data_IF_036788840852
#
_entry.id   IF_036788840852
#
_cell.length_a   1.000
_cell.length_b   1.000
_cell.length_c   1.000
_cell.angle_alpha   90.00
_cell.angle_beta   90.00
_cell.angle_gamma   90.00
#
_symmetry.space_group_name_H-M   'P 1'
#
loop_
_entity.id
_entity.type
_entity.pdbx_description
1 polymer ?
#
# COMPACT_ATOMS: atom_id res chain seq x y z
N UNK A 1 13.81 -36.89 -16.40
CA UNK A 1 14.30 -37.66 -15.29
C UNK A 1 13.04 -37.35 -14.63
N UNK A 2 12.60 -38.01 -13.56
CA UNK A 2 11.50 -38.26 -12.22
C UNK A 2 11.84 -37.33 -11.56
N UNK A 3 11.19 -35.92 -11.35
CA UNK A 3 11.22 -34.63 -10.88
C UNK A 3 10.33 -35.40 -9.52
N UNK A 4 10.79 -36.22 -8.47
CA UNK A 4 9.74 -36.39 -6.98
C UNK A 4 10.39 -35.66 -6.15
N UNK A 5 9.46 -35.34 -4.76
CA UNK A 5 9.42 -34.37 -4.17
C UNK A 5 8.71 -34.99 -2.81
N UNK A 6 9.31 -34.98 -1.96
CA UNK A 6 9.56 -35.85 -0.85
C UNK A 6 9.26 -34.10 0.45
N UNK A 7 7.84 -34.52 1.42
CA UNK A 7 7.75 -34.14 2.36
C UNK A 7 8.35 -34.78 3.23
N UNK A 8 9.14 -34.04 4.70
CA UNK A 8 9.05 -34.02 6.26
C UNK A 8 7.58 -33.75 6.83
N UNK A 9 7.60 -34.69 7.41
CA UNK A 9 6.37 -34.70 8.37
C UNK A 9 6.63 -35.29 9.51
N UNK A 10 5.82 -34.62 10.68
CA UNK A 10 6.36 -34.25 11.76
C UNK A 10 5.40 -35.88 12.60
N UNK A 11 5.49 -36.09 14.02
CA UNK A 11 4.69 -36.99 14.66
C UNK A 11 3.34 -37.16 14.79
N UNK A 12 2.23 -35.70 14.43
CA UNK A 12 1.41 -35.69 14.21
C UNK A 12 0.73 -35.98 12.47
N UNK A 13 1.59 -36.25 11.81
CA UNK A 13 1.15 -36.07 10.32
C UNK A 13 1.14 -34.91 9.61
N UNK A 14 2.13 -33.61 10.23
CA UNK A 14 2.23 -32.25 9.61
C UNK A 14 3.17 -32.16 8.97
N UNK A 15 2.78 -31.84 7.67
CA UNK A 15 4.27 -31.32 6.55
C UNK A 15 5.06 -29.92 7.35
N UNK A 16 6.20 -30.24 7.69
CA UNK A 16 7.07 -29.10 8.63
C UNK A 16 8.05 -28.57 7.23
N UNK A 17 8.26 -29.96 6.26
CA UNK A 17 9.48 -29.32 5.09
C UNK A 17 9.10 -29.89 3.89
N UNK A 18 9.81 -29.62 2.56
CA UNK A 18 9.67 -30.01 1.50
C UNK A 18 11.49 -30.33 0.92
N UNK A 19 11.87 -31.66 0.68
CA UNK A 19 13.05 -31.65 -0.25
C UNK A 19 12.91 -31.70 -1.77
N UNK A 20 13.56 -31.17 -2.09
CA UNK A 20 13.38 -30.86 -3.53
C UNK A 20 14.56 -31.18 -4.20
N UNK A 21 14.21 -31.42 -5.49
CA UNK A 21 15.69 -31.60 -6.43
C UNK A 21 16.48 -30.92 -6.69
N UNK A 22 17.61 -30.21 -6.73
CA UNK A 22 18.73 -28.97 -6.74
C UNK A 22 18.00 -28.25 -8.20
N UNK A 23 17.75 -29.27 -9.10
CA UNK A 23 17.53 -28.63 -10.76
C UNK A 23 16.00 -28.05 -10.28
N UNK A 24 14.82 -28.55 -10.19
CA UNK A 24 13.91 -28.35 -9.42
C UNK A 24 13.88 -27.07 -8.77
N UNK A 25 14.32 -26.78 -7.55
CA UNK A 25 14.99 -25.64 -7.13
C UNK A 25 15.29 -24.57 -8.25
N UNK A 26 16.52 -24.99 -8.45
CA UNK A 26 16.95 -23.93 -9.46
C UNK A 26 15.82 -23.49 -10.39
N UNK A 27 15.26 -23.82 -11.04
CA UNK A 27 14.00 -23.73 -11.76
C UNK A 27 13.37 -23.05 -11.37
N UNK A 28 13.01 -23.36 -10.08
CA UNK A 28 11.62 -21.97 -9.07
C UNK A 28 11.92 -20.53 -8.82
N UNK A 29 13.59 -20.95 -8.72
CA UNK A 29 13.88 -19.52 -8.02
C UNK A 29 14.52 -18.77 -9.68
N UNK A 30 14.58 -19.38 -10.69
CA UNK A 30 14.96 -18.67 -12.20
C UNK A 30 13.27 -18.10 -12.48
N UNK A 31 12.15 -19.20 -11.82
CA UNK A 31 10.61 -18.23 -12.55
C UNK A 31 10.37 -17.12 -11.73
N UNK A 32 10.81 -17.28 -10.25
CA UNK A 32 10.49 -16.57 -9.35
C UNK A 32 11.08 -15.33 -9.47
N UNK A 33 12.43 -15.34 -9.86
CA UNK A 33 13.34 -14.25 -10.53
C UNK A 33 12.70 -13.54 -11.80
N UNK A 34 12.64 -13.74 -12.63
CA UNK A 34 11.77 -13.59 -14.15
C UNK A 34 10.25 -13.42 -13.99
N UNK A 35 9.53 -13.91 -13.05
CA UNK A 35 8.55 -13.60 -12.65
C UNK A 35 8.33 -11.81 -11.62
N UNK A 36 9.67 -11.67 -10.80
CA UNK A 36 9.84 -10.35 -10.41
C UNK A 36 10.36 -9.45 -11.26
N UNK A 37 11.17 -9.86 -12.50
CA UNK A 37 11.29 -9.29 -13.66
C UNK A 37 10.39 -8.63 -14.69
N UNK A 38 9.53 -9.06 -14.31
CA UNK A 38 8.13 -9.17 -15.87
C UNK A 38 6.96 -8.45 -14.42
N UNK A 39 7.17 -8.28 -13.40
CA UNK A 39 6.47 -6.76 -12.64
C UNK A 39 7.05 -5.43 -13.40
N UNK A 40 6.43 -5.25 -14.19
CA UNK A 40 6.61 -3.15 -14.85
C UNK A 40 6.54 -2.95 -13.53
N UNK A 41 7.85 -2.95 -12.75
CA UNK A 41 8.59 -1.54 -11.56
C UNK A 41 7.44 -1.41 -10.79
N UNK A 42 6.40 -2.52 -10.33
CA UNK A 42 5.14 -1.87 -9.84
C UNK A 42 5.32 -1.94 -8.44
N UNK A 43 5.01 -0.87 -8.46
CA UNK A 43 4.82 0.13 -7.25
C UNK A 43 4.04 -0.70 -6.50
N UNK A 44 4.26 -1.42 -5.06
CA UNK A 44 3.41 -2.23 -4.27
C UNK A 44 2.11 -1.71 -3.71
N UNK A 45 1.02 -1.45 -4.37
CA UNK A 45 0.00 -1.09 -4.06
C UNK A 45 -0.77 -1.25 -2.70
N UNK A 46 -0.88 -0.27 -2.06
CA UNK A 46 -1.69 -0.18 -0.67
C UNK A 46 -2.81 0.39 -1.06
N UNK A 47 -3.73 -0.41 -0.27
CA UNK A 47 -5.17 0.20 -0.16
C UNK A 47 -5.49 0.75 1.29
N UNK A 48 -6.58 1.44 1.22
CA UNK A 48 -6.97 2.32 2.67
C UNK A 48 -8.29 1.98 2.74
N UNK A 49 -8.96 1.59 3.88
CA UNK A 49 -10.55 1.77 3.64
C UNK A 49 -11.04 2.72 5.13
N UNK A 50 -11.52 3.54 5.03
CA UNK A 50 -12.51 4.60 5.92
C UNK A 50 -13.89 4.43 6.24
N UNK A 51 -14.77 4.88 7.20
CA UNK A 51 -15.81 4.64 7.20
C UNK A 51 -16.87 4.77 5.80
N UNK A 52 -16.61 6.19 5.34
CA UNK A 52 -17.15 6.54 4.10
C UNK A 52 -16.21 6.81 2.83
N UNK A 53 -14.89 6.35 2.62
CA UNK A 53 -13.99 6.55 1.58
C UNK A 53 -13.17 5.27 1.84
N UNK A 54 -12.60 5.24 0.22
CA UNK A 54 -11.90 3.89 -0.04
C UNK A 54 -10.80 4.70 -0.86
N UNK A 55 -9.80 4.40 -0.63
CA UNK A 55 -8.28 4.79 -1.28
C UNK A 55 -7.49 3.65 -1.36
N UNK A 56 -6.96 4.38 -2.99
CA UNK A 56 -5.78 2.75 -3.34
C UNK A 56 -4.30 4.11 -3.57
N UNK A 57 -3.43 3.47 -3.83
CA UNK A 57 -2.22 4.98 -3.67
C UNK A 57 -0.92 3.50 -3.67
N UNK A 58 -0.01 4.04 -3.69
CA UNK A 58 1.55 3.46 -3.80
C UNK A 58 2.38 4.73 -2.78
N UNK A 59 3.83 4.04 -2.24
CA UNK A 59 4.64 5.14 -1.49
C UNK A 59 5.50 4.89 -2.49
N UNK A 60 6.04 6.28 -2.96
CA UNK A 60 6.97 6.96 -3.67
C UNK A 60 8.34 7.40 -3.03
N UNK A 61 9.64 7.03 -3.66
CA UNK A 61 10.86 7.49 -2.44
C UNK A 61 11.17 6.51 -1.81
N UNK A 62 12.09 7.43 -0.91
CA UNK A 62 13.00 6.63 0.11
C UNK A 62 12.29 5.63 1.19
N UNK A 63 12.53 4.86 1.91
CA UNK A 63 12.06 4.35 2.64
C UNK A 63 11.87 5.01 4.29
N UNK A 64 12.79 5.83 4.50
CA UNK A 64 12.48 6.68 5.53
C UNK A 64 10.90 7.61 5.69
N UNK A 65 11.47 8.62 4.40
CA UNK A 65 10.28 9.61 4.31
C UNK A 65 9.45 9.36 2.77
N UNK A 66 8.36 8.53 2.82
CA UNK A 66 7.95 8.22 1.12
C UNK A 66 7.31 9.60 1.04
N UNK A 67 7.05 9.90 0.05
CA UNK A 67 5.79 10.09 -0.48
C UNK A 67 4.36 9.31 -0.95
N UNK A 68 3.51 9.86 -1.03
CA UNK A 68 2.51 8.88 -1.24
C UNK A 68 1.38 9.37 -2.49
N UNK A 69 1.30 8.56 -3.42
CA UNK A 69 0.34 8.73 -4.57
C UNK A 69 -0.90 7.97 -4.28
N UNK A 70 -2.12 8.54 -4.27
CA UNK A 70 -3.13 8.04 -4.57
C UNK A 70 -4.04 8.30 -5.49
N UNK A 71 -4.40 6.62 -6.38
CA UNK A 71 -4.76 7.08 -7.12
C UNK A 71 -6.15 7.42 -7.82
N UNK A 72 -6.20 7.76 -8.88
CA UNK A 72 -7.68 8.47 -9.60
C UNK A 72 -9.02 7.19 -9.09
N UNK A 73 -9.99 7.62 -9.07
CA UNK A 73 -11.15 6.87 -8.70
C UNK A 73 -11.08 6.62 -7.13
N UNK A 74 -10.01 7.08 -6.53
CA UNK A 74 -10.11 7.09 -5.16
C UNK A 74 -11.08 7.91 -4.30
N UNK A 75 -11.35 7.67 -3.37
CA UNK A 75 -12.65 8.00 -2.41
C UNK A 75 -11.98 8.99 -1.28
N UNK A 76 -12.47 9.79 -0.73
CA UNK A 76 -11.84 10.40 0.95
C UNK A 76 -13.16 10.77 1.11
N UNK A 77 -13.31 11.25 2.92
CA UNK A 77 -14.47 11.20 3.12
C UNK A 77 -14.83 13.14 3.48
N UNK A 78 -15.97 13.25 3.33
CA UNK A 78 -16.07 14.82 2.89
C UNK A 78 -16.50 15.56 4.36
N UNK A 79 -16.47 14.75 4.83
CA UNK A 79 -16.72 15.54 6.89
C UNK A 79 -15.73 15.42 7.42
N UNK A 80 -15.40 16.88 7.93
CA UNK A 80 -14.06 17.23 8.42
C UNK A 80 -14.55 17.09 9.50
N UNK A 81 -13.77 16.05 10.60
CA UNK A 81 -13.66 16.51 12.57
C UNK A 81 -12.85 17.67 12.68
N UNK A 82 -13.05 18.67 13.77
CA UNK A 82 -12.84 19.34 14.10
C UNK A 82 -11.28 19.57 14.68
N UNK A 83 -10.39 17.76 14.34
CA UNK A 83 -9.35 17.92 14.89
C UNK A 83 -8.51 17.82 13.69
N UNK A 84 -8.81 18.40 12.41
CA UNK A 84 -8.09 18.39 11.00
C UNK A 84 -7.03 19.82 11.11
N UNK A 85 -5.86 19.30 10.61
CA UNK A 85 -4.81 20.22 10.56
C UNK A 85 -5.51 21.21 9.65
N UNK A 86 -5.24 22.35 9.76
CA UNK A 86 -5.21 24.23 8.86
C UNK A 86 -4.65 23.86 7.71
N UNK A 87 -3.87 22.85 7.64
CA UNK A 87 -2.80 23.05 5.93
C UNK A 87 -3.63 22.28 5.10
N UNK A 88 -4.16 20.91 5.77
CA UNK A 88 -5.29 20.08 5.05
C UNK A 88 -6.60 20.34 4.72
N UNK A 89 -7.32 21.23 5.38
CA UNK A 89 -8.18 21.97 5.02
C UNK A 89 -8.01 23.09 3.91
N UNK A 90 -6.88 23.74 3.85
CA UNK A 90 -6.12 24.35 2.95
C UNK A 90 -5.84 23.85 1.28
N UNK A 91 -5.54 22.58 1.12
CA UNK A 91 -4.80 21.37 0.36
C UNK A 91 -6.37 20.81 -0.04
N UNK A 92 -7.09 20.70 0.84
CA UNK A 92 -8.37 20.59 0.35
C UNK A 92 -9.62 20.86 -0.40
N UNK A 93 -9.22 22.19 -0.02
CA UNK A 93 -10.10 23.61 -0.82
C UNK A 93 -9.01 23.76 -2.22
N UNK A 94 -7.75 23.96 -2.42
CA UNK A 94 -7.01 23.53 -3.25
C UNK A 94 -7.64 22.70 -4.53
N UNK A 95 -7.17 21.03 -3.75
CA UNK A 95 -7.72 20.32 -4.56
C UNK A 95 -9.06 20.21 -5.30
N UNK A 96 -10.19 20.84 -4.56
CA UNK A 96 -11.11 21.34 -5.18
C UNK A 96 -11.42 22.14 -6.35
N UNK A 97 -10.54 23.31 -5.97
CA UNK A 97 -10.58 24.29 -7.05
C UNK A 97 -9.70 24.03 -8.35
N UNK A 98 -8.46 23.11 -8.04
CA UNK A 98 -7.91 22.31 -9.02
C UNK A 98 -9.35 21.58 -9.83
N UNK A 99 -9.75 21.26 -9.60
CA UNK A 99 -10.66 19.69 -10.08
C UNK A 99 -9.58 18.28 -10.12
N UNK A 100 -8.88 18.27 -9.17
CA UNK A 100 -8.31 17.30 -8.87
C UNK A 100 -8.69 16.20 -7.95
N UNK A 101 -9.93 16.71 -7.13
CA UNK A 101 -11.11 16.13 -6.30
C UNK A 101 -12.42 16.77 -6.37
N UNK A 102 -13.07 16.11 -7.38
CA UNK A 102 -14.82 16.48 -6.62
C UNK A 102 -15.89 15.97 -5.58
N UNK A 103 -16.35 16.85 -5.57
CA UNK A 103 -17.34 16.30 -4.32
C UNK A 103 -18.35 15.40 -5.46
N UNK A 104 -18.53 13.99 -4.79
CA UNK A 104 -19.59 13.57 -5.44
C UNK A 104 -20.72 12.88 -3.95
N UNK A 105 -22.05 13.83 -3.63
CA UNK A 105 -22.67 13.40 -2.60
C UNK A 105 -21.73 13.72 -1.50
N UNK A 106 -21.84 12.65 -0.43
CA UNK A 106 -21.09 12.44 1.00
C UNK A 106 -20.03 12.34 0.85
N UNK A 107 -18.95 12.19 -0.15
CA UNK A 107 -17.54 11.84 -0.42
C UNK A 107 -16.87 12.92 -1.60
N UNK A 108 -15.88 12.59 -1.43
CA UNK A 108 -14.43 13.60 -2.05
C UNK A 108 -14.21 12.31 -3.67
N UNK A 109 -14.26 12.53 -4.64
CA UNK A 109 -13.63 11.53 -5.40
C UNK A 109 -12.23 12.37 -6.11
N UNK A 110 -11.02 11.60 -6.09
CA UNK A 110 -9.90 11.54 -7.04
C UNK A 110 -10.31 11.56 -8.51
N UNK A 111 -10.26 12.28 -9.08
CA UNK A 111 -10.54 12.66 -10.76
C UNK A 111 -9.38 12.12 -11.47
N UNK A 112 -8.05 12.33 -10.99
CA UNK A 112 -6.53 12.07 -11.25
C UNK A 112 -5.70 11.59 -10.10
N UNK A 113 -4.42 11.12 -10.20
CA UNK A 113 -3.60 10.63 -9.35
C UNK A 113 -3.28 12.16 -8.82
N UNK A 114 -2.77 11.96 -6.94
CA UNK A 114 -2.18 12.80 -6.83
C UNK A 114 -1.31 12.58 -5.62
N UNK A 115 0.24 13.26 -5.90
CA UNK A 115 0.90 12.59 -4.63
C UNK A 115 1.03 13.68 -3.29
N UNK A 116 0.87 12.99 -2.51
CA UNK A 116 1.17 13.39 -1.16
C UNK A 116 2.58 13.82 -1.02
N UNK A 117 2.92 14.53 -0.02
CA UNK A 117 4.28 14.57 0.89
C UNK A 117 5.02 13.47 1.39
N UNK A 118 3.46 12.69 1.85
CA UNK A 118 3.55 11.63 2.99
C UNK A 118 2.01 10.49 2.83
N UNK A 119 2.57 9.16 2.86
CA UNK A 119 1.25 8.50 3.75
C UNK A 119 0.33 9.14 4.57
N UNK A 120 0.67 9.89 5.88
CA UNK A 120 0.14 10.24 6.54
C UNK A 120 -1.06 11.31 6.28
N UNK A 121 -0.04 12.02 5.72
CA UNK A 121 -0.58 12.97 4.98
C UNK A 121 -2.25 12.75 3.78
N UNK A 122 -1.76 11.89 3.34
CA UNK A 122 -3.10 11.10 2.20
C UNK A 122 -3.70 9.95 3.25
N UNK A 123 -3.41 9.54 4.52
CA UNK A 123 -4.27 8.90 5.04
C UNK A 123 -5.22 10.12 5.94
N UNK A 124 -4.81 11.23 6.40
CA UNK A 124 -5.78 12.14 7.08
C UNK A 124 -6.66 12.90 5.92
N UNK A 125 -5.73 13.29 4.57
CA UNK A 125 -6.88 13.53 3.48
C UNK A 125 -7.76 12.82 3.16
N UNK A 126 -7.62 11.13 2.79
CA UNK A 126 -8.96 10.08 2.77
C UNK A 126 -9.84 10.18 4.54
N UNK A 127 -9.59 10.32 5.65
CA UNK A 127 -10.34 10.03 6.39
C UNK A 127 -10.87 10.73 6.84
N UNK A 128 -10.78 11.97 6.77
CA UNK A 128 -11.18 13.38 7.37
C UNK A 128 -10.80 13.85 9.13
N UNK A 129 -9.77 12.88 9.20
CA UNK A 129 -9.48 12.63 10.68
C UNK A 129 -8.19 12.59 10.77
N UNK A 130 -6.90 13.18 11.96
CA UNK A 130 -5.41 12.88 12.15
C UNK A 130 -5.45 10.94 12.37
N UNK A 131 -4.75 10.50 11.00
CA UNK A 131 -4.32 9.04 11.12
C UNK A 131 -2.90 8.60 10.70
N UNK A 132 -2.34 7.39 11.41
CA UNK A 132 -1.09 7.03 11.04
C UNK A 132 -1.17 6.14 9.59
N UNK A 133 -0.31 7.07 8.50
CA UNK A 133 -0.29 6.50 7.23
C UNK A 133 0.55 5.24 7.53
N UNK A 134 1.61 5.06 7.84
CA UNK A 134 2.45 3.85 8.30
C UNK A 134 1.01 2.54 8.70
N UNK A 135 0.19 3.00 9.39
CA UNK A 135 -0.94 1.79 10.00
C UNK A 135 -1.84 1.60 9.18
N UNK A 136 -2.39 2.31 8.57
CA UNK A 136 -3.51 3.42 7.75
C UNK A 136 -3.51 1.89 6.15
N UNK A 137 -2.47 2.32 5.49
CA UNK A 137 -2.05 1.71 4.17
C UNK A 137 -1.82 0.25 4.26
N UNK A 138 -2.65 -1.15 3.75
CA UNK A 138 -2.13 -2.34 3.52
C UNK A 138 -2.24 -2.31 2.26
N UNK A 139 -1.17 -3.29 1.98
CA UNK A 139 -1.48 -4.07 0.84
C UNK A 139 -2.20 -5.46 0.63
N UNK A 140 -2.30 -5.64 -0.25
CA UNK A 140 -3.27 -6.98 -0.75
C UNK A 140 -2.90 -8.91 0.12
N UNK A 141 -1.75 -8.58 0.32
CA UNK A 141 -1.16 -9.30 1.58
C UNK A 141 -1.53 -9.22 2.68
N UNK A 142 -2.19 -8.23 3.51
CA UNK A 142 -2.48 -7.68 4.73
C UNK A 142 -1.41 -7.06 5.45
N UNK A 143 -0.45 -6.73 4.47
CA UNK A 143 0.78 -5.99 5.49
C UNK A 143 0.61 -4.63 5.08
N UNK A 144 0.67 -3.58 6.27
CA UNK A 144 1.02 -2.16 6.73
C UNK A 144 2.32 -2.16 5.84
N UNK A 145 2.29 -0.52 5.67
CA UNK A 145 3.24 0.49 5.11
C UNK A 145 4.55 0.22 6.16
N UNK A 146 4.43 0.59 7.68
CA UNK A 146 5.00 -0.44 8.44
C UNK A 146 5.93 -1.84 8.44
N UNK A 147 5.19 -2.11 8.42
CA UNK A 147 5.46 -4.30 8.27
C UNK A 147 6.24 -4.39 6.57
N UNK A 148 6.02 -3.26 6.04
CA UNK A 148 6.62 -3.50 4.60
C UNK A 148 7.74 -2.55 4.54
N UNK A 149 8.02 -1.83 5.99
CA UNK A 149 9.82 -1.39 6.33
C UNK A 149 9.57 -0.25 6.28
N UNK A 150 8.72 0.44 5.83
CA UNK A 150 8.18 2.02 5.83
C UNK A 150 8.39 2.78 7.02
N UNK A 151 9.44 3.99 7.33
CA UNK A 151 9.12 4.68 8.26
C UNK A 151 10.19 4.61 9.22
N UNK A 152 10.97 3.22 8.85
CA UNK A 152 12.44 2.97 9.89
C UNK A 152 13.06 4.19 9.26
N UNK A 153 13.98 4.90 10.25
CA UNK A 153 15.12 5.15 9.94
C UNK A 153 16.11 4.68 9.65
N UNK A 154 16.66 5.19 8.62
CA UNK A 154 18.20 4.68 8.08
C UNK A 154 19.00 5.24 9.22
N UNK A 155 19.76 4.57 10.17
CA UNK A 155 20.43 4.48 11.69
C UNK A 155 21.82 4.25 10.27
N UNK A 156 22.24 5.53 9.89
CA UNK A 156 23.53 5.46 9.24
C UNK A 156 24.78 5.31 10.67
#
# INVERSE_FOLDING_TARGET
MNKQVQFIVDANGVRQAVVLPIDLYNELVSIKKEIKALKPAQQESYHFESKNAVAKGYPKGPLDKPAFVVLRDSTANNSNVGSLRPSIKQLREALLAEGTVVKQGNQLKFTKEYEFASPSMAACFVAGNARSGLDAWSNDAGFTLKQSGYGKKSSS
#
